data_IF_832405289847
#
_entry.id   IF_832405289847
#
_cell.length_a   1.000
_cell.length_b   1.000
_cell.length_c   1.000
_cell.angle_alpha   90.00
_cell.angle_beta   90.00
_cell.angle_gamma   90.00
#
_symmetry.space_group_name_H-M   'P 1'
#
loop_
_entity.id
_entity.type
_entity.pdbx_description
1 polymer ?
#
# COMPACT_ATOMS: atom_id res chain seq x y z
N UNK A 1 -17.40 -0.70 -9.76
CA UNK A 1 -17.29 -2.08 -9.61
C UNK A 1 -15.85 -2.04 -8.73
N UNK A 2 -15.26 -2.37 -7.46
CA UNK A 2 -16.10 -3.04 -6.27
C UNK A 2 -15.48 -3.35 -5.25
N UNK A 3 -16.74 -3.60 -4.28
CA UNK A 3 -16.79 -3.75 -2.85
C UNK A 3 -16.04 -4.97 -2.47
N UNK A 4 -15.45 -4.61 -1.63
CA UNK A 4 -14.66 -5.96 -0.89
C UNK A 4 -14.60 -6.94 0.44
N UNK A 5 -14.88 -7.99 0.49
CA UNK A 5 -14.75 -8.85 1.71
C UNK A 5 -13.92 -10.01 2.06
N UNK A 6 -14.03 -10.30 2.75
CA UNK A 6 -12.49 -11.55 2.89
C UNK A 6 -13.19 -12.73 4.44
N UNK A 7 -13.38 -13.75 4.20
CA UNK A 7 -13.66 -14.69 5.33
C UNK A 7 -13.42 -15.85 5.17
N UNK A 8 -12.14 -16.28 6.35
CA UNK A 8 -11.76 -17.70 6.64
C UNK A 8 -12.78 -18.39 7.79
N UNK A 9 -13.12 -19.20 7.72
CA UNK A 9 -13.72 -19.98 8.56
C UNK A 9 -12.98 -20.87 8.72
N UNK A 10 -13.29 -22.00 9.89
CA UNK A 10 -12.79 -22.60 10.40
C UNK A 10 -13.48 -23.79 11.23
N UNK A 11 -14.47 -23.84 11.16
CA UNK A 11 -15.78 -24.30 12.39
C UNK A 11 -15.50 -25.57 12.71
N UNK A 12 -16.32 -26.12 14.06
CA UNK A 12 -15.61 -27.56 14.77
C UNK A 12 -17.06 -28.09 15.12
N UNK A 13 -17.27 -29.09 15.57
CA UNK A 13 -18.49 -29.94 15.50
C UNK A 13 -19.72 -29.50 16.24
N UNK A 14 -20.86 -29.23 15.89
CA UNK A 14 -22.25 -28.78 16.59
C UNK A 14 -21.67 -26.87 16.61
N UNK A 15 -20.86 -26.37 15.58
CA UNK A 15 -20.77 -25.00 15.69
C UNK A 15 -21.72 -24.13 14.71
N UNK A 16 -22.22 -22.98 14.82
CA UNK A 16 -22.83 -22.38 13.86
C UNK A 16 -22.32 -20.98 14.39
N UNK A 17 -22.30 -20.65 12.22
CA UNK A 17 -21.41 -19.16 12.40
C UNK A 17 -22.57 -18.13 11.57
N UNK A 18 -22.76 -16.86 12.07
CA UNK A 18 -24.15 -16.21 11.50
C UNK A 18 -23.16 -15.20 10.82
N UNK A 19 -22.84 -14.55 10.03
CA UNK A 19 -22.50 -13.35 9.44
C UNK A 19 -22.85 -12.80 8.83
N UNK A 20 -23.26 -11.08 8.63
CA UNK A 20 -23.17 -9.82 7.25
C UNK A 20 -22.54 -9.45 7.18
N UNK A 21 -22.06 -9.33 6.03
CA UNK A 21 -21.57 -8.97 5.10
C UNK A 21 -22.00 -7.88 4.01
N UNK A 22 -22.32 -6.33 4.14
CA UNK A 22 -22.43 -5.46 3.18
C UNK A 22 -21.26 -4.44 2.20
N UNK A 23 -20.32 -5.57 1.74
CA UNK A 23 -19.42 -4.66 1.12
C UNK A 23 -20.31 -3.12 0.07
N UNK A 24 -20.05 -2.17 0.69
CA UNK A 24 -20.32 -0.74 -0.36
C UNK A 24 -19.27 -0.66 -1.15
N UNK A 25 -20.12 -0.22 -2.27
CA UNK A 25 -18.87 0.43 -3.75
C UNK A 25 -17.67 1.42 -3.21
N UNK A 26 -16.56 0.40 -3.39
CA UNK A 26 -15.61 1.34 -2.62
C UNK A 26 -15.16 1.70 -4.62
N UNK A 27 -15.28 3.47 -4.07
CA UNK A 27 -14.32 4.20 -5.20
C UNK A 27 -12.93 4.80 -5.21
N UNK A 28 -12.57 3.87 -4.25
CA UNK A 28 -11.10 4.47 -4.05
C UNK A 28 -10.22 2.60 -5.04
N UNK A 29 -9.24 3.23 -5.64
CA UNK A 29 -8.18 2.90 -5.92
C UNK A 29 -6.67 2.27 -4.97
N UNK A 30 -6.03 1.37 -5.23
CA UNK A 30 -5.17 0.76 -4.85
C UNK A 30 -4.02 0.36 -5.73
N UNK A 31 -3.26 0.24 -4.58
CA UNK A 31 -1.38 0.06 -5.73
C UNK A 31 -0.94 -0.86 -5.20
N UNK A 32 -0.84 -2.21 -5.58
CA UNK A 32 0.55 -2.98 -4.50
C UNK A 32 1.32 -3.59 -6.06
N UNK A 33 2.41 -3.66 -4.84
CA UNK A 33 3.93 -3.79 -5.73
C UNK A 33 4.74 -4.91 -4.79
N UNK A 34 5.46 -4.81 -5.66
CA UNK A 34 6.76 -6.01 -5.37
C UNK A 34 8.17 -5.61 -5.26
N UNK A 35 9.38 -5.30 -4.46
CA UNK A 35 10.34 -4.90 -4.74
C UNK A 35 11.38 -6.00 -4.94
N UNK A 36 12.12 -6.21 -6.23
CA UNK A 36 12.88 -7.56 -6.20
C UNK A 36 13.91 -7.11 -7.34
N UNK A 37 15.30 -8.04 -6.72
CA UNK A 37 16.06 -7.76 -7.56
C UNK A 37 16.81 -9.15 -8.16
N UNK A 38 17.32 -9.40 -9.24
CA UNK A 38 17.36 -10.78 -10.44
C UNK A 38 16.31 -11.62 -9.66
N UNK A 39 15.08 -11.27 -9.60
CA UNK A 39 14.05 -12.09 -9.01
C UNK A 39 14.34 -12.53 -7.17
N UNK A 40 14.79 -11.98 -6.71
CA UNK A 40 14.83 -12.00 -5.12
C UNK A 40 14.08 -10.96 -5.21
N UNK A 41 13.71 -11.31 -4.26
CA UNK A 41 12.63 -10.27 -2.81
C UNK A 41 13.39 -9.26 -2.18
N UNK A 42 13.11 -7.97 -2.21
CA UNK A 42 13.75 -7.16 -0.95
C UNK A 42 13.10 -6.98 -0.13
N UNK A 43 13.34 -6.99 0.95
CA UNK A 43 12.65 -6.58 2.20
C UNK A 43 13.31 -5.34 2.48
N UNK A 44 13.02 -4.51 3.26
CA UNK A 44 13.31 -3.48 4.28
C UNK A 44 13.37 -2.25 3.46
N UNK A 45 12.81 -2.28 1.96
CA UNK A 45 13.22 -1.07 0.71
C UNK A 45 12.20 -0.03 1.20
N UNK A 46 12.63 0.98 1.08
CA UNK A 46 11.46 2.48 1.38
C UNK A 46 10.33 2.59 0.04
N UNK A 47 9.50 2.52 0.33
CA UNK A 47 8.31 2.65 -1.09
C UNK A 47 7.65 3.89 -0.50
N UNK A 48 7.91 5.13 -1.31
CA UNK A 48 7.41 6.50 -0.74
C UNK A 48 5.82 7.17 -1.50
N UNK A 49 4.96 7.10 -1.00
CA UNK A 49 3.90 7.51 -2.67
C UNK A 49 3.47 9.14 -2.48
N UNK A 50 3.63 9.78 -3.80
CA UNK A 50 3.48 11.09 -3.13
C UNK A 50 2.58 11.29 -4.15
N UNK A 51 1.46 12.58 -4.18
CA UNK A 51 1.07 13.27 -5.15
C UNK A 51 1.96 13.56 -6.11
N UNK A 52 1.78 13.83 -7.47
CA UNK A 52 2.18 14.16 -8.67
C UNK A 52 1.87 15.13 -9.66
N UNK A 53 2.27 16.30 -10.46
CA UNK A 53 1.35 16.95 -11.29
C UNK A 53 2.59 16.68 -12.69
N UNK A 54 1.99 16.24 -13.74
CA UNK A 54 2.72 15.47 -14.90
C UNK A 54 4.02 14.62 -14.29
N UNK A 55 5.25 15.17 -14.30
CA UNK A 55 6.26 14.48 -13.48
C UNK A 55 7.28 14.90 -12.61
N UNK A 56 6.42 15.93 -11.93
CA UNK A 56 6.79 16.43 -10.60
C UNK A 56 6.20 15.78 -9.33
N UNK A 57 6.91 14.91 -8.07
CA UNK A 57 6.03 15.17 -7.35
C UNK A 57 5.75 16.07 -6.52
N UNK A 58 4.81 16.08 -5.68
CA UNK A 58 4.59 17.38 -4.65
C UNK A 58 4.73 16.84 -2.87
N UNK A 59 3.36 16.68 -2.78
CA UNK A 59 3.12 16.21 -1.21
C UNK A 59 3.45 14.53 -1.39
N UNK A 60 3.93 14.26 0.18
CA UNK A 60 4.25 12.54 0.30
C UNK A 60 2.82 12.40 1.07
N UNK A 61 2.51 11.40 0.55
CA UNK A 61 1.14 10.86 0.78
C UNK A 61 1.40 9.68 2.04
N UNK A 62 2.19 8.77 1.57
CA UNK A 62 2.48 7.45 2.56
C UNK A 62 3.88 7.31 1.95
N UNK A 63 4.39 6.04 3.02
CA UNK A 63 5.54 5.66 3.11
C UNK A 63 5.28 3.91 3.72
N UNK A 64 6.01 3.26 2.98
CA UNK A 64 6.12 1.73 3.49
C UNK A 64 7.37 1.50 3.52
N UNK A 65 7.37 0.53 4.40
CA UNK A 65 8.63 -0.73 3.50
C UNK A 65 8.55 -1.89 3.99
N UNK A 66 9.02 -2.57 2.61
CA UNK A 66 8.40 -3.75 2.01
C UNK A 66 8.77 -4.67 3.16
N UNK A 67 7.88 -5.69 3.22
CA UNK A 67 7.86 -6.49 4.02
C UNK A 67 8.85 -7.80 3.86
N UNK A 68 8.42 -9.24 4.28
CA UNK A 68 10.21 -10.37 4.22
C UNK A 68 10.01 -10.77 2.42
N UNK A 69 8.71 -10.40 1.31
CA UNK A 69 8.26 -11.25 0.48
C UNK A 69 8.82 -9.74 -0.92
N UNK A 70 9.44 -9.03 -0.12
CA UNK A 70 8.98 -7.42 -0.98
C UNK A 70 8.04 -6.70 -1.40
N UNK A 71 6.79 -7.20 -0.96
CA UNK A 71 5.69 -6.66 -0.99
C UNK A 71 5.64 -5.14 -0.47
N UNK A 72 4.58 -4.41 -0.88
CA UNK A 72 4.44 -3.24 -0.68
C UNK A 72 2.97 -2.85 -1.05
N UNK A 73 1.66 -1.91 -0.50
CA UNK A 73 0.20 -1.62 -0.71
C UNK A 73 0.01 -0.34 -0.36
N UNK A 74 -0.55 0.41 -1.34
CA UNK A 74 -1.31 2.11 -0.59
C UNK A 74 -2.24 2.07 -1.23
N UNK A 75 -3.33 2.82 -0.23
CA UNK A 75 -4.70 2.65 -0.76
C UNK A 75 -5.22 3.37 0.67
N UNK A 76 -6.29 3.56 0.68
CA UNK A 76 -7.06 4.32 -0.60
C UNK A 76 -6.77 5.32 -1.50
N UNK A 77 -6.68 4.73 -2.33
CA UNK A 77 -6.26 6.40 -3.45
C UNK A 77 -7.58 7.12 -4.25
N UNK A 78 -7.40 8.44 -4.57
CA UNK A 78 -8.70 9.23 -5.09
C UNK A 78 -8.43 8.65 -6.60
N UNK A 79 -9.91 8.61 -6.95
CA UNK A 79 -9.71 8.17 -8.51
C UNK A 79 -9.66 9.37 -9.56
N UNK A 80 -8.76 9.53 -10.89
CA UNK A 80 -8.66 10.66 -10.91
C UNK A 80 -7.40 11.45 -11.24
N UNK A 81 -6.57 10.96 -9.38
CA UNK A 81 -5.49 11.73 -9.17
C UNK A 81 -4.57 11.17 -9.70
N UNK A 82 -3.29 11.70 -9.95
CA UNK A 82 -1.77 11.52 -10.31
C UNK A 82 -1.18 11.08 -9.26
N UNK A 83 -0.64 10.19 -9.35
CA UNK A 83 0.45 9.63 -8.18
C UNK A 83 1.93 9.36 -8.68
N UNK A 84 2.59 9.30 -7.96
CA UNK A 84 4.03 8.43 -8.31
C UNK A 84 4.84 7.59 -6.98
N UNK A 85 5.68 6.89 -7.25
CA UNK A 85 6.07 6.00 -6.28
C UNK A 85 7.34 6.00 -6.38
N UNK A 86 7.98 6.55 -5.59
CA UNK A 86 9.62 6.42 -5.32
C UNK A 86 10.12 5.00 -4.57
N UNK A 87 11.12 3.79 -5.01
CA UNK A 87 11.81 3.11 -4.02
C UNK A 87 13.01 3.48 -3.90
N UNK A 88 13.40 3.21 -2.99
CA UNK A 88 14.58 3.38 -2.40
C UNK A 88 15.37 1.94 -1.29
N UNK A 89 16.00 1.16 -2.20
CA UNK A 89 16.96 0.08 -1.32
C UNK A 89 18.03 0.69 -0.84
N UNK A 90 19.06 0.15 0.38
CA UNK A 90 20.15 -0.14 0.60
C UNK A 90 21.01 1.41 0.21
N UNK A 91 20.62 2.58 0.28
CA UNK A 91 21.45 3.74 0.32
C UNK A 91 20.98 4.66 0.60
N UNK A 92 20.05 5.24 0.41
CA UNK A 92 19.33 6.70 0.09
C UNK A 92 19.17 6.97 1.63
N UNK A 93 20.80 7.95 2.63
CA UNK A 93 20.36 8.78 3.47
C UNK A 93 19.48 9.65 3.69
N UNK A 94 18.26 9.34 3.07
CA UNK A 94 17.03 10.99 3.42
C UNK A 94 16.86 11.29 4.42
N UNK A 95 17.27 12.47 4.85
CA UNK A 95 17.51 13.32 5.88
C UNK A 95 16.17 14.54 5.04
N UNK A 96 14.95 14.76 5.79
CA UNK A 96 14.45 15.72 5.68
C UNK A 96 13.66 15.85 7.00
N UNK A 97 14.31 16.85 7.52
CA UNK A 97 13.93 17.35 8.93
C UNK A 97 13.22 19.04 8.76
N UNK A 98 11.97 18.79 8.77
CA UNK A 98 11.03 20.49 9.46
C UNK A 98 11.30 20.45 10.77
N UNK A 99 11.58 21.35 11.68
CA UNK A 99 11.88 21.71 12.95
C UNK A 99 11.07 22.93 13.20
N UNK A 100 9.83 23.13 13.42
CA UNK A 100 9.19 24.44 13.68
C UNK A 100 9.24 23.87 15.42
N UNK A 101 9.41 25.42 15.42
CA UNK A 101 9.30 26.03 17.14
C UNK A 101 8.26 26.91 17.29
#
# INVERSE_FOLDING_TARGET
>A
MGAYAKLYIRPSQGEVIHTAVSPTEDKSCCVCGRVSDNGKAISGALALLYEAEGQQAKELISAFVTDEDGEFAFGPLEHGQLYVIKVYKDSLKLRELEISV
#
